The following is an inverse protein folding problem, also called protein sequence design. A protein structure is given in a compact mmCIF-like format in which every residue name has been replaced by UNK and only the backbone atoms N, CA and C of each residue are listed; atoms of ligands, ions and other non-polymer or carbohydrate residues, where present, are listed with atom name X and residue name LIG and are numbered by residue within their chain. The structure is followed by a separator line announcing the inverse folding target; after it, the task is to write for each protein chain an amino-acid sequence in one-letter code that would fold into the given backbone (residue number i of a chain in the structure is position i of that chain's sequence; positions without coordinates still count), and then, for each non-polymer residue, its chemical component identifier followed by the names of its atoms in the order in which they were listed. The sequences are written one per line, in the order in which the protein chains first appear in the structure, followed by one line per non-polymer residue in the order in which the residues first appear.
data_IF_187096596176
#
_entry.id   IF_187096596176
#
_cell.length_a   1.000
_cell.length_b   1.000
_cell.length_c   1.000
_cell.angle_alpha   90.00
_cell.angle_beta   90.00
_cell.angle_gamma   90.00
#
_symmetry.space_group_name_H-M   'P 1'
#
loop_
_entity.id
_entity.type
_entity.pdbx_description
1 polymer ?
#
# COMPACT_ATOMS: atom_id res chain seq x y z
N UNK A 1 -25.04 -24.76 -31.72
CA UNK A 1 -25.06 -23.89 -31.46
C UNK A 1 -24.53 -23.78 -30.47
N UNK A 2 -24.67 -23.69 -28.76
CA UNK A 2 -23.83 -23.80 -27.60
C UNK A 2 -22.11 -24.09 -27.29
N UNK A 3 -22.45 -25.16 -28.75
CA UNK A 3 -20.51 -25.51 -28.42
C UNK A 3 -19.51 -24.38 -29.17
N UNK A 4 -20.42 -23.51 -30.50
CA UNK A 4 -19.53 -22.48 -31.03
C UNK A 4 -19.54 -21.28 -30.36
N UNK A 5 -20.37 -20.99 -29.03
CA UNK A 5 -20.49 -20.04 -28.66
C UNK A 5 -19.28 -19.82 -27.68
N UNK A 6 -19.63 -21.18 -27.09
CA UNK A 6 -18.59 -21.28 -25.87
C UNK A 6 -17.05 -21.38 -26.34
N UNK A 7 -17.14 -21.69 -27.85
CA UNK A 7 -15.63 -22.05 -28.51
C UNK A 7 -14.62 -20.70 -28.76
N UNK A 8 -16.27 -19.62 -29.58
CA UNK A 8 -15.49 -18.54 -29.55
C UNK A 8 -15.55 -17.78 -28.04
N UNK A 9 -15.61 -17.94 -27.15
CA UNK A 9 -15.37 -17.53 -25.79
C UNK A 9 -14.39 -18.10 -25.52
N UNK A 10 -14.45 -19.04 -25.56
CA UNK A 10 -13.15 -19.82 -25.25
C UNK A 10 -11.69 -18.75 -26.23
N UNK A 11 -12.29 -18.78 -26.95
CA UNK A 11 -10.70 -18.18 -28.18
C UNK A 11 -10.76 -16.69 -27.74
N UNK A 12 -11.74 -15.93 -27.55
CA UNK A 12 -11.51 -14.59 -26.80
C UNK A 12 -10.87 -14.32 -25.77
N UNK A 13 -11.15 -15.57 -24.46
CA UNK A 13 -10.20 -15.50 -23.15
C UNK A 13 -9.15 -15.67 -23.58
N UNK A 14 -8.53 -16.89 -24.47
CA UNK A 14 -7.25 -16.64 -24.78
C UNK A 14 -6.63 -15.92 -25.37
N UNK A 15 -6.69 -15.32 -26.22
CA UNK A 15 -6.86 -13.92 -26.95
C UNK A 15 -6.27 -13.02 -25.63
N UNK A 16 -7.18 -12.37 -25.02
CA UNK A 16 -7.25 -11.80 -23.94
C UNK A 16 -5.79 -12.08 -22.80
N UNK A 17 -5.64 -13.27 -22.63
CA UNK A 17 -4.94 -14.00 -21.67
C UNK A 17 -3.52 -13.80 -22.51
N UNK A 18 -3.53 -13.74 -23.59
CA UNK A 18 -2.18 -14.15 -24.30
C UNK A 18 -1.67 -12.30 -24.53
N UNK A 19 -2.59 -11.58 -24.55
CA UNK A 19 -2.49 -9.95 -24.69
C UNK A 19 -1.97 -9.30 -23.45
N UNK A 20 -2.96 -10.18 -22.11
CA UNK A 20 -1.98 -9.65 -20.80
C UNK A 20 -1.23 -10.46 -20.78
N UNK A 21 -1.09 -11.74 -20.63
CA UNK A 21 0.30 -12.45 -20.06
C UNK A 21 1.50 -12.33 -20.95
N UNK A 22 1.95 -12.30 -22.50
CA UNK A 22 2.74 -12.45 -22.98
C UNK A 22 3.84 -11.76 -23.28
N UNK A 23 5.15 -11.72 -24.00
CA UNK A 23 5.64 -10.61 -24.09
C UNK A 23 6.61 -9.64 -22.98
N UNK A 24 7.55 -9.09 -23.34
CA UNK A 24 8.13 -7.90 -22.80
C UNK A 24 8.09 -6.68 -22.83
N UNK A 25 7.32 -6.01 -21.57
CA UNK A 25 7.33 -4.23 -21.51
C UNK A 25 8.83 -3.89 -21.65
N UNK A 26 9.02 -2.70 -21.51
CA UNK A 26 9.56 -1.72 -21.76
C UNK A 26 10.38 -1.79 -19.93
N UNK A 27 11.84 -2.07 -19.88
CA UNK A 27 11.90 -1.61 -18.21
C UNK A 27 12.25 -0.41 -17.81
N UNK A 28 11.99 -0.14 -16.94
CA UNK A 28 12.06 1.27 -16.23
C UNK A 28 13.21 1.72 -16.10
N UNK A 29 13.92 2.18 -16.69
CA UNK A 29 15.27 2.32 -17.09
C UNK A 29 15.36 3.40 -15.79
N UNK A 30 14.77 4.12 -15.26
CA UNK A 30 14.79 4.64 -13.90
C UNK A 30 14.00 5.02 -13.01
N UNK A 31 13.88 4.20 -11.70
CA UNK A 31 12.62 3.92 -11.16
C UNK A 31 12.85 4.59 -9.85
N UNK A 32 11.82 5.15 -9.19
CA UNK A 32 11.93 5.74 -7.81
C UNK A 32 11.56 4.84 -6.60
N UNK A 33 11.86 4.29 -5.57
CA UNK A 33 11.96 3.69 -4.85
C UNK A 33 11.49 4.22 -3.58
N UNK A 34 10.65 3.58 -2.95
CA UNK A 34 9.91 3.59 -1.37
C UNK A 34 9.63 2.68 -0.61
N UNK A 35 9.58 2.80 0.70
CA UNK A 35 9.14 2.23 2.10
C UNK A 35 7.90 2.54 2.23
N UNK A 36 7.00 1.50 2.75
CA UNK A 36 5.97 1.54 3.73
C UNK A 36 6.67 1.64 4.97
N UNK A 37 5.48 2.09 6.00
CA UNK A 37 6.20 2.32 7.47
C UNK A 37 4.45 2.57 8.18
N UNK A 38 4.86 1.76 9.39
CA UNK A 38 3.57 1.50 10.40
C UNK A 38 4.45 1.55 11.31
N UNK A 39 4.22 2.33 12.55
CA UNK A 39 4.70 2.61 13.95
C UNK A 39 4.07 1.36 14.35
N UNK A 40 2.44 0.43 14.38
CA UNK A 40 1.68 0.14 14.86
C UNK A 40 2.69 -1.70 14.82
N UNK A 41 2.77 -1.71 13.44
CA UNK A 41 3.73 -3.22 12.69
C UNK A 41 5.25 -3.23 13.46
N UNK A 42 5.91 -1.94 13.55
CA UNK A 42 6.92 -1.78 14.77
C UNK A 42 6.88 -2.42 15.59
N UNK A 43 5.86 -1.60 16.21
CA UNK A 43 5.73 -2.13 18.10
C UNK A 43 5.35 -3.73 18.01
N UNK A 44 4.26 -4.19 17.24
CA UNK A 44 4.24 -5.58 17.30
C UNK A 44 5.26 -6.21 16.91
N UNK A 45 6.02 -5.93 15.98
CA UNK A 45 7.38 -6.72 15.82
C UNK A 45 8.32 -6.81 17.18
N UNK A 46 8.09 -5.80 18.31
CA UNK A 46 8.88 -5.62 19.54
C UNK A 46 9.91 -4.76 19.44
N UNK A 47 9.82 -3.95 18.20
CA UNK A 47 10.91 -2.95 17.90
C UNK A 47 10.48 -1.13 18.12
N UNK A 48 11.47 -0.69 18.67
CA UNK A 48 11.13 0.61 18.79
C UNK A 48 10.98 1.58 17.42
N UNK A 49 9.71 2.16 17.33
CA UNK A 49 9.27 2.56 16.27
C UNK A 49 10.18 3.86 16.05
N UNK A 50 10.46 4.59 16.47
CA UNK A 50 10.94 5.75 16.54
C UNK A 50 12.63 5.42 16.05
N UNK A 51 12.75 4.69 16.10
CA UNK A 51 14.25 4.27 16.21
C UNK A 51 14.33 3.52 14.78
N UNK A 52 13.52 2.39 14.60
CA UNK A 52 13.02 1.64 13.27
C UNK A 52 12.29 2.89 12.14
N UNK A 53 11.87 4.22 12.42
CA UNK A 53 11.71 4.97 11.04
C UNK A 53 13.05 6.18 11.35
N UNK A 54 13.65 5.98 11.90
CA UNK A 54 15.18 7.32 11.61
C UNK A 54 16.37 6.20 11.14
N UNK A 55 16.11 4.87 11.09
CA UNK A 55 16.85 3.87 10.65
C UNK A 55 16.75 3.91 9.20
N UNK A 56 15.10 3.97 8.85
CA UNK A 56 14.42 3.82 7.19
C UNK A 56 15.38 4.69 6.57
N UNK A 57 15.31 5.83 7.46
CA UNK A 57 16.11 7.30 6.70
C UNK A 57 17.41 7.43 7.10
N UNK A 58 18.02 7.06 7.85
CA UNK A 58 19.81 7.23 7.87
C UNK A 58 20.46 6.50 7.72
N UNK A 59 19.88 5.11 7.58
CA UNK A 59 20.68 3.85 7.57
C UNK A 59 20.56 3.29 6.27
N UNK A 60 19.19 3.12 6.10
CA UNK A 60 18.68 2.42 5.19
C UNK A 60 18.24 3.32 3.55
N UNK A 61 18.11 4.66 4.17
CA UNK A 61 18.81 6.34 3.18
C UNK A 61 17.45 6.20 2.33
N UNK A 62 16.26 5.65 2.95
CA UNK A 62 14.73 5.77 2.19
C UNK A 62 14.59 7.41 1.71
N UNK A 63 14.40 7.64 0.69
CA UNK A 63 13.82 8.98 0.54
C UNK A 63 12.29 9.45 0.15
N UNK A 64 11.25 8.41 -0.14
CA UNK A 64 10.09 8.31 -0.30
C UNK A 64 9.60 7.08 0.98
N UNK A 65 8.63 7.49 1.75
CA UNK A 65 7.92 6.70 2.83
C UNK A 65 6.25 6.45 1.83
N UNK A 66 6.07 6.05 2.48
CA UNK A 66 4.29 5.81 2.28
C UNK A 66 3.85 5.51 4.01
N UNK A 67 3.56 6.20 4.09
CA UNK A 67 3.10 6.45 5.85
C UNK A 67 2.01 6.42 5.96
N UNK A 68 1.73 5.13 7.06
CA UNK A 68 0.39 4.92 7.16
C UNK A 68 -0.18 5.91 8.58
N UNK A 69 -0.99 6.66 8.98
CA UNK A 69 -1.92 6.89 9.78
C UNK A 69 -2.79 6.36 10.20
N UNK A 70 -3.13 6.39 11.47
CA UNK A 70 -4.32 5.75 12.28
C UNK A 70 -5.04 6.38 13.20
N UNK A 71 -6.50 6.35 12.46
CA UNK A 71 -7.59 6.47 13.59
C UNK A 71 -7.35 6.84 15.01
N UNK A 72 -7.46 5.02 15.65
CA UNK A 72 -7.50 4.60 16.72
C UNK A 72 -6.20 4.97 17.71
N UNK A 73 -4.62 5.73 16.71
CA UNK A 73 -3.77 5.95 17.48
C UNK A 73 -4.20 7.74 17.52
N UNK A 74 -4.67 8.52 16.59
CA UNK A 74 -4.56 9.74 16.80
C UNK A 74 -5.66 10.33 17.32
N UNK A 75 -6.99 9.71 17.37
CA UNK A 75 -8.20 10.26 18.06
C UNK A 75 -8.87 9.01 19.03
N UNK A 76 -7.98 8.32 20.43
CA UNK A 76 -7.79 7.88 21.22
C UNK A 76 -8.95 8.04 22.09
N UNK A 77 -9.79 9.03 22.09
CA UNK A 77 -11.06 9.51 22.87
C UNK A 77 -11.88 10.30 22.24
N UNK A 78 -13.09 10.26 22.00
CA UNK A 78 -13.83 11.02 20.76
C UNK A 78 -13.53 12.35 21.02
N UNK A 79 -13.00 13.30 19.78
CA UNK A 79 -12.66 14.65 20.30
C UNK A 79 -11.56 15.04 20.30
N UNK A 80 -10.67 14.41 21.19
CA UNK A 80 -9.45 14.37 21.49
C UNK A 80 -8.68 13.93 21.10
N UNK A 81 -7.59 14.69 19.64
CA UNK A 81 -6.63 14.54 18.89
C UNK A 81 -5.19 14.80 19.47
N UNK A 82 -4.91 13.09 19.22
CA UNK A 82 -3.32 13.13 19.77
C UNK A 82 -2.76 13.28 18.47
N UNK A 83 -1.37 14.11 17.87
CA UNK A 83 -0.99 13.94 16.78
C UNK A 83 0.27 14.29 17.16
N UNK A 84 1.10 13.73 18.38
CA UNK A 84 2.78 13.60 18.92
C UNK A 84 3.17 12.78 17.69
N UNK A 85 2.79 11.86 17.67
CA UNK A 85 3.77 10.74 16.93
C UNK A 85 3.58 11.04 15.10
N UNK A 86 2.72 11.39 14.76
CA UNK A 86 2.52 11.55 13.10
C UNK A 86 3.45 13.03 12.90
N UNK A 87 3.28 13.81 14.10
CA UNK A 87 4.02 15.61 14.10
C UNK A 87 5.37 14.58 14.12
N UNK A 88 5.76 14.16 14.64
CA UNK A 88 7.28 13.56 15.23
C UNK A 88 7.86 13.15 13.53
N UNK A 89 7.01 12.01 13.14
CA UNK A 89 6.91 11.66 11.69
C UNK A 89 7.23 12.41 10.38
N UNK A 90 6.86 13.36 10.33
CA UNK A 90 6.38 14.23 9.57
C UNK A 90 7.48 15.09 9.58
N UNK A 91 8.30 15.67 10.85
CA UNK A 91 8.99 16.92 11.11
C UNK A 91 10.07 16.03 10.58
N UNK A 92 10.56 14.60 11.19
CA UNK A 92 12.04 14.24 11.13
C UNK A 92 11.81 13.89 9.30
N UNK A 93 11.13 13.62 8.68
CA UNK A 93 11.27 13.70 7.65
C UNK A 93 11.03 14.94 6.54
N UNK A 94 10.75 15.85 6.95
CA UNK A 94 10.95 17.23 6.17
C UNK A 94 12.13 17.59 6.90
N UNK A 95 12.91 17.16 7.96
CA UNK A 95 14.29 18.19 7.95
C UNK A 95 15.05 17.23 7.11
N UNK A 96 14.58 15.88 7.05
CA UNK A 96 15.76 15.20 6.32
C UNK A 96 16.06 15.04 4.86
N UNK A 97 14.73 15.41 4.18
CA UNK A 97 14.40 15.58 2.99
C UNK A 97 13.60 14.35 2.52
N UNK A 98 12.90 14.38 3.05
CA UNK A 98 12.03 12.46 2.44
C UNK A 98 10.84 13.26 2.69
N UNK A 99 10.48 12.74 1.46
CA UNK A 99 9.15 13.04 0.48
C UNK A 99 7.87 11.93 1.29
N UNK A 100 6.82 12.18 1.56
CA UNK A 100 6.25 11.40 2.67
C UNK A 100 4.82 11.85 1.82
N UNK A 101 4.35 10.13 1.56
CA UNK A 101 2.98 9.33 0.57
C UNK A 101 2.24 9.13 2.14
N UNK A 102 1.23 9.94 2.11
CA UNK A 102 0.46 9.97 4.01
C UNK A 102 -0.99 9.24 3.25
N UNK A 103 -0.87 8.43 3.86
CA UNK A 103 -2.05 7.09 3.57
C UNK A 103 -3.52 7.73 4.65
N UNK A 104 -4.31 8.02 4.84
CA UNK A 104 -5.33 8.74 5.59
C UNK A 104 -6.72 7.74 5.43
N UNK A 105 -7.35 7.94 6.51
CA UNK A 105 -8.85 7.57 6.45
C UNK A 105 -9.13 6.33 7.55
N UNK A 106 -10.11 5.49 7.45
CA UNK A 106 -10.58 4.58 8.56
C UNK A 106 -9.68 3.15 7.79
N UNK A 107 -9.60 3.19 6.82
CA UNK A 107 -9.03 2.01 6.46
C UNK A 107 -7.62 2.47 6.32
N UNK A 108 -6.39 2.32 6.26
CA UNK A 108 -5.03 2.42 6.50
C UNK A 108 -4.50 1.23 6.52
N UNK A 109 -3.24 1.28 6.01
CA UNK A 109 -2.06 -0.22 5.75
C UNK A 109 -1.94 -0.76 7.29
N UNK A 110 -1.87 -2.12 6.82
CA UNK A 110 -1.55 -3.17 8.13
C UNK A 110 -3.27 -3.76 8.95
N UNK A 111 -2.58 -5.20 9.55
CA UNK A 111 -4.03 -5.69 9.60
C UNK A 111 -4.64 -4.55 11.22
N UNK A 112 -5.58 -4.26 11.66
CA UNK A 112 -7.11 -4.53 11.48
C UNK A 112 -7.40 -4.05 9.75
N UNK A 113 -6.71 -3.07 9.08
CA UNK A 113 -7.17 -2.71 7.79
C UNK A 113 -8.09 -1.22 8.64
N UNK A 114 -8.98 -1.41 9.09
CA UNK A 114 -10.29 -0.81 9.57
C UNK A 114 -9.60 -0.11 11.17
N UNK A 115 -8.73 0.75 11.13
CA UNK A 115 -8.11 1.12 12.31
C UNK A 115 -9.01 2.32 13.37
N UNK A 116 -10.31 1.60 13.34
CA UNK A 116 -11.61 2.20 14.35
C UNK A 116 -11.19 2.56 15.89
N UNK A 117 -10.95 3.37 15.66
CA UNK A 117 -10.99 3.46 18.02
C UNK A 117 -11.96 3.26 18.41
N UNK A 118 -11.71 2.67 20.09
CA UNK A 118 -12.63 1.69 20.75
C UNK A 118 -14.30 2.39 20.60
N UNK A 119 -14.42 3.53 21.11
CA UNK A 119 -14.83 4.50 20.86
C UNK A 119 -16.08 4.45 20.45
N UNK A 120 -15.49 4.45 18.66
CA UNK A 120 -16.61 4.12 17.78
C UNK A 120 -16.75 3.31 16.80
N UNK A 121 -16.40 2.07 17.45
CA UNK A 121 -16.94 0.92 17.19
C UNK A 121 -18.32 0.46 17.02
N UNK A 122 -19.04 1.17 17.63
CA UNK A 122 -20.62 0.93 17.89
C UNK A 122 -21.42 2.01 17.35
N UNK A 123 -20.31 3.18 17.24
CA UNK A 123 -21.48 4.53 16.32
C UNK A 123 -21.99 3.35 15.27
N UNK A 124 -22.99 3.77 14.05
CA UNK A 124 -23.99 3.58 13.59
C UNK A 124 -22.91 4.31 12.18
N UNK A 125 -23.21 3.42 11.07
CA UNK A 125 -22.73 3.96 10.43
C UNK A 125 -22.44 5.52 9.48
N UNK A 126 -23.59 6.17 9.71
CA UNK A 126 -23.59 7.36 9.63
C UNK A 126 -22.71 8.60 10.24
N UNK A 127 -22.92 8.15 11.60
CA UNK A 127 -22.03 8.86 12.93
C UNK A 127 -20.78 8.57 12.66
N UNK A 128 -20.31 7.69 12.14
CA UNK A 128 -19.15 6.94 11.96
C UNK A 128 -18.32 7.73 10.66
N UNK A 129 -19.26 8.03 9.79
CA UNK A 129 -18.87 8.75 9.02
C UNK A 129 -18.58 10.25 8.88
N UNK A 130 -19.23 10.79 9.91
CA UNK A 130 -19.15 12.21 10.39
C UNK A 130 -17.81 12.29 10.42
N UNK A 131 -17.58 11.59 11.73
CA UNK A 131 -15.96 11.62 12.57
C UNK A 131 -14.65 10.90 11.78
N UNK A 132 -15.34 10.30 10.58
CA UNK A 132 -14.30 10.15 9.31
C UNK A 132 -13.67 11.20 8.86
N UNK A 133 -14.82 11.64 8.23
CA UNK A 133 -15.13 13.45 7.80
C UNK A 133 -14.24 14.26 8.20
N UNK A 134 -14.38 14.41 9.93
CA UNK A 134 -13.55 15.22 10.46
C UNK A 134 -12.44 14.95 10.90
N UNK A 135 -12.10 13.74 10.92
CA UNK A 135 -10.77 12.98 10.92
C UNK A 135 -9.56 13.67 10.13
N UNK A 136 -10.32 13.38 8.86
CA UNK A 136 -9.04 13.93 7.16
C UNK A 136 -9.23 15.42 7.46
N UNK A 137 -10.82 16.09 7.57
CA UNK A 137 -10.27 17.45 7.74
C UNK A 137 -9.12 18.01 8.75
N UNK A 138 -9.02 17.06 9.91
CA UNK A 138 -7.95 17.62 10.67
C UNK A 138 -6.89 17.41 10.55
N UNK A 139 -6.44 15.92 10.19
CA UNK A 139 -5.02 15.72 8.66
C UNK A 139 -4.74 16.38 7.87
N UNK A 140 -5.58 16.65 6.87
CA UNK A 140 -5.31 17.30 6.03
C UNK A 140 -4.78 19.37 6.18
N UNK A 141 -5.87 19.89 7.13
CA UNK A 141 -5.76 21.29 7.65
C UNK A 141 -4.60 21.13 8.46
N UNK A 142 -3.91 20.28 9.02
CA UNK A 142 -2.81 20.02 10.09
C UNK A 142 -1.24 19.70 9.27
N UNK A 143 -1.36 19.54 8.25
CA UNK A 143 -0.26 19.15 8.06
C UNK A 143 -0.11 19.85 5.85
N UNK A 144 -1.48 20.33 5.54
CA UNK A 144 -1.63 21.08 4.37
C UNK A 144 -0.50 22.03 3.39
N UNK A 145 0.33 22.97 4.49
CA UNK A 145 1.40 23.19 4.47
C UNK A 145 2.84 22.71 4.87
N UNK A 146 2.91 21.38 4.71
CA UNK A 146 4.20 20.77 4.43
C UNK A 146 4.85 19.84 3.61
N UNK A 147 5.61 20.58 2.81
CA UNK A 147 6.03 20.43 1.76
C UNK A 147 6.77 18.92 1.30
N UNK A 148 7.01 18.43 2.50
CA UNK A 148 7.57 16.84 2.84
C UNK A 148 6.51 15.84 2.08
N UNK A 149 5.64 16.58 2.33
CA UNK A 149 4.21 15.51 1.82
C UNK A 149 3.75 16.07 0.49
N UNK A 150 3.68 14.49 -0.28
CA UNK A 150 3.62 15.18 -1.88
C UNK A 150 2.46 14.29 -2.33
N UNK A 151 1.56 13.68 -1.33
CA UNK A 151 0.58 12.86 -2.20
C UNK A 151 -0.31 12.25 -0.95
N UNK A 152 -1.44 12.28 -1.16
CA UNK A 152 -2.62 12.05 -0.52
C UNK A 152 -2.96 10.17 -0.83
N UNK A 153 -3.40 9.29 0.03
CA UNK A 153 -3.83 8.04 -0.12
C UNK A 153 -5.31 8.31 0.35
N UNK A 154 -6.45 8.20 0.07
CA UNK A 154 -7.98 8.36 0.80
C UNK A 154 -8.03 6.86 0.64
N UNK A 155 -7.94 6.04 2.22
CA UNK A 155 -8.36 4.77 2.37
C UNK A 155 -6.95 4.22 1.52
N UNK A 156 -7.14 2.47 2.35
CA UNK A 156 -6.14 1.20 1.73
C UNK A 156 -7.15 0.34 0.85
N UNK A 157 -6.97 0.04 -0.40
CA UNK A 157 -8.10 -0.86 -1.34
C UNK A 157 -9.42 -1.09 -1.12
N UNK A 158 -10.12 0.12 -0.80
CA UNK A 158 -11.67 1.08 -0.47
C UNK A 158 -12.28 -0.39 -0.88
N UNK A 159 -12.37 -0.81 -2.56
CA UNK A 159 -13.01 -1.34 -3.21
C UNK A 159 -12.69 -3.09 -2.39
N UNK A 160 -12.38 -3.24 -2.05
CA UNK A 160 -12.11 -5.08 -1.35
C UNK A 160 -12.52 -4.99 0.14
N UNK A 161 -13.28 -5.89 0.12
CA UNK A 161 -14.23 -6.24 1.36
C UNK A 161 -13.65 -7.21 2.28
N UNK A 162 -12.28 -6.69 2.84
CA UNK A 162 -11.45 -7.42 3.53
C UNK A 162 -10.90 -6.78 4.82
N UNK A 163 -10.45 -7.06 5.78
CA UNK A 163 -10.19 -6.31 7.08
C UNK A 163 -11.04 -6.51 8.09
N UNK A 164 -11.09 -5.66 9.14
CA UNK A 164 -11.82 -5.42 10.63
C UNK A 164 -12.36 -4.67 10.07
N UNK A 165 -13.40 -4.34 9.17
CA UNK A 165 -14.09 -3.44 8.71
C UNK A 165 -15.55 -3.34 8.60
N UNK A 166 -16.47 -2.57 9.50
CA UNK A 166 -18.05 -2.72 9.77
C UNK A 166 -18.66 -2.68 8.49
N UNK A 167 -17.71 -1.72 6.92
CA UNK A 167 -19.14 -1.62 5.59
C UNK A 167 -18.03 -1.16 4.90
N UNK A 168 -18.41 -0.94 3.63
CA UNK A 168 -17.39 -0.92 2.13
C UNK A 168 -18.72 -0.05 1.50
N UNK A 169 -18.45 1.50 1.69
CA UNK A 169 -19.35 2.80 0.94
C UNK A 169 -18.67 3.28 -0.04
N UNK A 170 -18.30 3.10 -2.00
CA UNK A 170 -18.21 4.05 -3.00
C UNK A 170 -18.75 5.22 -2.85
N UNK A 171 -19.49 5.55 -2.28
CA UNK A 171 -20.20 7.11 -2.73
C UNK A 171 -19.78 8.09 -1.77
N UNK A 172 -19.10 7.55 -0.21
CA UNK A 172 -18.78 7.58 0.82
C UNK A 172 -17.62 7.84 0.41
N UNK A 173 -16.32 7.03 -0.04
CA UNK A 173 -14.94 7.28 -0.28
C UNK A 173 -15.24 8.29 -1.18
N UNK A 174 -15.99 8.84 -1.98
CA UNK A 174 -15.91 9.79 -3.23
C UNK A 174 -15.79 11.16 -2.44
N UNK A 175 -16.90 11.16 -1.58
CA UNK A 175 -17.22 12.12 -0.58
C UNK A 175 -15.70 12.63 0.52
N UNK A 176 -15.12 11.36 1.02
CA UNK A 176 -13.76 11.56 1.68
C UNK A 176 -12.62 12.09 0.52
N UNK A 177 -12.42 11.94 -0.97
CA UNK A 177 -11.64 12.33 -1.63
C UNK A 177 -11.97 13.59 -2.25
N UNK A 178 -12.82 13.93 -2.36
CA UNK A 178 -13.89 15.30 -2.27
C UNK A 178 -13.12 16.10 -1.50
N UNK A 179 -13.27 16.07 -0.19
CA UNK A 179 -12.96 16.71 1.11
C UNK A 179 -11.58 16.87 1.48
N UNK A 180 -11.01 15.82 0.83
CA UNK A 180 -9.38 16.21 1.36
C UNK A 180 -8.89 16.94 -0.12
N UNK A 181 -9.60 16.65 -1.47
CA UNK A 181 -8.99 17.97 -2.48
C UNK A 181 -9.13 19.28 -2.27
N UNK A 182 -10.63 19.66 -1.70
CA UNK A 182 -11.23 20.42 -1.50
C UNK A 182 -10.46 21.49 0.48
N UNK A 183 -9.65 20.63 0.84
CA UNK A 183 -8.91 21.43 1.52
C UNK A 183 -7.27 21.22 1.61
N UNK A 184 -6.94 20.74 0.30
CA UNK A 184 -5.64 20.88 0.14
C UNK A 184 -5.24 22.02 -0.28
N UNK A 185 -4.76 22.98 -0.24
CA UNK A 185 -4.60 24.30 -0.79
C UNK A 185 -3.60 23.88 -1.43
N UNK A 186 -2.37 23.23 -1.78
CA UNK A 186 -1.21 22.42 -2.90
C UNK A 186 -2.27 21.98 -4.01
N UNK A 187 -2.79 21.48 -3.68
CA UNK A 187 -3.44 20.80 -4.66
C UNK A 187 -2.77 19.56 -5.04
N UNK A 188 -1.89 19.13 -4.16
CA UNK A 188 -1.50 17.44 -3.94
C UNK A 188 -2.23 16.49 -4.60
N UNK A 189 -1.88 15.07 -5.53
CA UNK A 189 -2.53 14.14 -6.21
C UNK A 189 -3.07 13.38 -5.44
N UNK A 190 -4.35 12.88 -4.94
CA UNK A 190 -5.09 11.59 -4.20
C UNK A 190 -4.71 10.51 -4.85
N UNK A 191 -3.98 9.72 -4.36
CA UNK A 191 -3.65 8.25 -4.86
C UNK A 191 -4.79 7.33 -4.33
N UNK A 192 -5.52 6.43 -5.12
CA UNK A 192 -6.42 5.54 -4.49
C UNK A 192 -6.29 4.02 -5.06
N UNK A 193 -5.60 3.18 -4.41
CA UNK A 193 -5.11 1.84 -4.58
C UNK A 193 -6.15 1.20 -4.48
N UNK A 194 -5.99 -0.07 -5.09
CA UNK A 194 -6.91 -1.60 -5.77
C UNK A 194 -5.56 -2.52 -5.62
N UNK A 195 -6.91 -3.97 -5.44
CA UNK A 195 -5.66 -5.11 -5.96
C UNK A 195 -4.74 -5.13 -7.28
N UNK A 196 -3.96 -5.42 -6.93
CA UNK A 196 -2.83 -5.82 -8.35
C UNK A 196 -3.54 -6.91 -9.14
N UNK A 197 -3.72 -8.12 -8.27
CA UNK A 197 -3.80 -9.49 -8.83
C UNK A 197 -5.31 -9.71 -9.20
N UNK A 198 -6.36 -8.78 -8.64
CA UNK A 198 -8.06 -9.09 -8.67
C UNK A 198 -8.53 -8.05 -9.52
N UNK A 199 -8.06 -6.70 -9.72
CA UNK A 199 -9.19 -5.29 -10.19
C UNK A 199 -8.15 -5.38 -11.40
N UNK A 200 -9.16 -4.45 -11.83
CA UNK A 200 -8.96 -4.11 -13.15
C UNK A 200 -8.94 -2.53 -13.09
N UNK A 201 -8.56 -1.81 -11.91
CA UNK A 201 -8.48 -0.44 -11.44
C UNK A 201 -8.84 0.82 -12.00
N UNK A 202 -10.38 0.40 -12.59
CA UNK A 202 -11.16 1.23 -13.49
C UNK A 202 -12.28 1.86 -12.51
N UNK A 203 -12.17 1.20 -11.33
CA UNK A 203 -12.99 2.16 -10.58
C UNK A 203 -11.75 3.38 -9.59
N UNK A 204 -10.40 2.79 -9.48
CA UNK A 204 -9.34 3.33 -8.82
C UNK A 204 -9.10 4.96 -9.96
N UNK A 205 -9.37 4.47 -11.15
CA UNK A 205 -8.97 5.53 -11.90
C UNK A 205 -9.98 6.66 -12.05
N UNK A 206 -11.10 6.20 -11.84
CA UNK A 206 -12.04 7.29 -11.75
C UNK A 206 -12.48 8.10 -10.85
N UNK A 207 -12.09 7.83 -9.64
CA UNK A 207 -11.74 8.58 -8.42
C UNK A 207 -10.71 9.03 -8.12
N UNK A 208 -9.77 8.85 -8.42
CA UNK A 208 -8.42 9.23 -7.87
C UNK A 208 -7.14 10.00 -9.18
N UNK A 209 -6.53 10.72 -8.66
CA UNK A 209 -5.67 11.49 -9.65
C UNK A 209 -4.32 10.37 -9.89
N UNK A 210 -3.91 9.51 -9.25
CA UNK A 210 -2.85 8.11 -9.71
C UNK A 210 -3.92 7.19 -9.17
N UNK A 211 -3.62 6.14 -9.94
CA UNK A 211 -3.92 4.75 -9.64
C UNK A 211 -2.33 4.00 -8.67
N UNK A 212 -3.12 3.69 -7.49
CA UNK A 212 -2.32 3.22 -6.74
C UNK A 212 -2.53 1.44 -6.59
N UNK A 213 -0.99 0.79 -6.85
CA UNK A 213 -1.48 -1.01 -7.27
C UNK A 213 -0.45 -1.76 -6.08
N UNK A 214 -1.49 -2.86 -5.82
CA UNK A 214 -0.78 -3.59 -4.79
C UNK A 214 0.06 -4.62 -5.89
N UNK A 215 1.34 -5.37 -5.51
CA UNK A 215 2.38 -6.45 -6.45
C UNK A 215 2.76 -7.12 -5.47
N UNK A 216 1.60 -8.43 -5.35
CA UNK A 216 2.14 -9.79 -4.35
C UNK A 216 2.05 -11.15 -5.32
N UNK A 217 3.55 -11.67 -4.72
CA UNK A 217 3.70 -12.70 -5.46
C UNK A 217 3.80 -14.29 -5.33
N UNK A 218 4.19 -13.91 -4.05
CA UNK A 218 3.96 -15.73 -2.70
C UNK A 218 3.41 -15.19 -1.96
N UNK A 219 2.10 -15.60 -1.79
CA UNK A 219 1.40 -15.80 -0.34
C UNK A 219 0.78 -16.66 0.15
N UNK A 220 0.47 -16.99 1.28
CA UNK A 220 -0.72 -17.95 1.91
C UNK A 220 -1.98 -17.96 1.51
N UNK A 221 -2.96 -18.99 0.90
CA UNK A 221 -3.97 -18.78 0.38
C UNK A 221 -4.98 -19.37 1.42
N UNK A 222 -5.72 -18.52 2.60
CA UNK A 222 -6.31 -19.55 3.58
C UNK A 222 -7.52 -19.93 3.46
N UNK A 223 -8.40 -20.13 2.23
CA UNK A 223 -9.33 -20.91 1.63
C UNK A 223 -8.69 -22.28 1.21
N UNK A 224 -7.65 -22.08 0.89
CA UNK A 224 -7.04 -23.32 -0.21
C UNK A 224 -6.14 -24.28 0.91
N UNK A 225 -5.33 -23.43 1.66
CA UNK A 225 -4.40 -24.47 2.88
C UNK A 225 -3.07 -24.25 2.04
N UNK A 226 -2.45 -23.30 0.97
CA UNK A 226 -1.81 -23.47 0.73
C UNK A 226 -0.67 -22.00 0.52
N UNK A 227 0.25 -22.03 0.41
CA UNK A 227 1.45 -21.61 -0.54
C UNK A 227 1.10 -21.33 -2.10
N UNK A 228 0.18 -20.05 -2.24
CA UNK A 228 0.27 -19.91 -3.89
C UNK A 228 1.35 -19.27 -4.04
N UNK A 229 2.05 -19.02 -5.74
CA UNK A 229 2.86 -18.08 -6.54
C UNK A 229 1.90 -17.61 -8.06
N UNK A 230 1.43 -16.54 -7.25
CA UNK A 230 1.13 -16.07 -8.66
C UNK A 230 1.41 -16.19 -9.91
N UNK A 231 0.65 -16.57 -10.77
CA UNK A 231 1.22 -16.87 -12.37
C UNK A 231 1.15 -15.63 -13.20
N UNK A 232 1.31 -14.30 -12.94
CA UNK A 232 0.95 -12.96 -13.51
C UNK A 232 2.59 -12.56 -13.66
N UNK A 233 2.60 -12.06 -14.99
CA UNK A 233 4.28 -11.88 -14.87
C UNK A 233 3.67 -9.99 -15.53
N UNK A 234 5.48 -9.55 -15.37
CA UNK A 234 5.58 -8.19 -15.71
C UNK A 234 4.40 -7.99 -16.88
N UNK A 235 4.27 -7.99 -18.09
CA UNK A 235 3.32 -7.72 -18.82
C UNK A 235 1.89 -7.53 -18.84
N UNK A 236 1.60 -8.35 -17.95
CA UNK A 236 -0.05 -8.44 -17.07
C UNK A 236 -0.15 -6.82 -16.66
N UNK A 237 0.86 -6.65 -15.33
CA UNK A 237 0.97 -5.30 -14.87
C UNK A 237 0.81 -4.07 -15.47
N UNK A 238 2.54 -3.92 -17.04
CA UNK A 238 2.38 -2.86 -17.94
C UNK A 238 1.09 -2.55 -18.85
N UNK A 239 0.47 -4.08 -19.22
CA UNK A 239 -0.72 -3.60 -20.00
C UNK A 239 -2.26 -3.28 -19.67
N UNK A 240 -2.35 -3.52 -18.04
CA UNK A 240 -3.22 -2.86 -17.49
C UNK A 240 -3.12 -1.45 -17.17
N UNK A 241 -1.68 -0.73 -16.64
CA UNK A 241 -1.39 0.53 -16.74
C UNK A 241 -1.32 1.12 -17.78
N UNK A 242 -1.27 0.05 -19.46
CA UNK A 242 -1.51 1.42 -20.30
C UNK A 242 -3.20 1.20 -20.76
N UNK A 243 -3.80 0.34 -20.11
CA UNK A 243 -5.38 0.71 -20.47
C UNK A 243 -5.77 1.64 -19.30
N UNK A 244 -5.81 1.91 -18.76
CA UNK A 244 -5.53 3.07 -17.23
C UNK A 244 -5.34 4.23 -18.20
N UNK A 245 -4.24 4.29 -18.59
CA UNK A 245 -3.36 5.35 -19.08
C UNK A 245 -4.27 5.68 -20.27
N UNK A 246 -4.59 4.73 -21.32
CA UNK A 246 -5.43 4.95 -22.16
C UNK A 246 -6.77 5.90 -22.16
N UNK A 247 -7.30 4.93 -21.32
CA UNK A 247 -9.01 5.02 -21.40
C UNK A 247 -9.51 6.53 -20.40
N UNK A 248 -8.53 6.56 -19.02
CA UNK A 248 -8.54 7.15 -17.99
C UNK A 248 -7.62 8.55 -17.92
N UNK A 249 -6.48 8.60 -18.59
CA UNK A 249 -5.23 9.77 -18.99
C UNK A 249 -4.65 9.39 -17.15
N UNK A 250 -4.62 8.53 -16.51
CA UNK A 250 -3.99 8.47 -15.34
C UNK A 250 -2.94 7.51 -15.51
N UNK A 251 -1.50 7.72 -14.21
CA UNK A 251 -0.62 6.93 -14.10
C UNK A 251 -0.93 6.06 -13.27
N UNK A 252 0.50 4.84 -13.24
CA UNK A 252 -0.41 4.05 -11.82
C UNK A 252 1.10 3.25 -11.22
N UNK A 253 0.91 3.36 -9.96
CA UNK A 253 1.81 3.16 -9.36
C UNK A 253 2.20 2.09 -8.03
N UNK A 254 2.88 1.99 -8.06
CA UNK A 254 3.24 0.30 -7.04
C UNK A 254 2.96 0.92 -5.34
N UNK A 255 1.94 0.81 -5.23
CA UNK A 255 2.04 1.56 -3.65
C UNK A 255 1.96 0.41 -2.64
N UNK A 256 2.01 -0.86 -3.19
CA UNK A 256 2.49 -2.26 -2.65
C UNK A 256 3.45 -3.44 -3.08
N UNK A 257 4.47 -3.56 -2.99
CA UNK A 257 5.01 -4.42 -3.58
C UNK A 257 5.87 -5.32 -2.45
N UNK A 258 5.24 -6.57 -2.67
CA UNK A 258 5.85 -7.48 -1.50
C UNK A 258 7.37 -7.56 -1.58
N UNK A 259 7.60 -7.18 -0.37
CA UNK A 259 9.21 -7.54 0.43
C UNK A 259 8.95 -7.93 2.04
N UNK A 260 7.69 -8.23 2.29
CA UNK A 260 7.54 -9.20 3.69
C UNK A 260 7.10 -10.57 3.69
N UNK A 261 7.23 -11.51 4.16
CA UNK A 261 6.38 -12.77 4.24
C UNK A 261 4.51 -12.71 4.53
N UNK A 262 4.26 -13.22 3.64
CA UNK A 262 2.15 -13.52 3.93
C UNK A 262 2.52 -14.81 4.34
N UNK A 263 2.25 -15.16 5.48
CA UNK A 263 1.85 -16.44 6.13
C UNK A 263 0.54 -16.85 6.37
N UNK A 264 0.36 -17.96 7.03
CA UNK A 264 -0.62 -18.49 7.38
C UNK A 264 -1.49 -17.53 8.96
N UNK A 265 -0.37 -17.12 9.67
CA UNK A 265 -0.27 -15.93 10.82
C UNK A 265 0.21 -14.46 10.57
N UNK A 266 0.13 -13.48 11.29
CA UNK A 266 0.67 -12.78 11.44
C UNK A 266 1.99 -12.93 11.88
N UNK A 267 3.20 -11.88 11.07
CA UNK A 267 4.64 -12.26 11.30
C UNK A 267 5.01 -12.62 12.78
N UNK A 268 4.64 -11.42 13.64
CA UNK A 268 5.10 -10.89 14.86
C UNK A 268 4.53 -12.79 16.02
N UNK A 269 3.53 -13.57 15.65
CA UNK A 269 2.93 -14.98 15.34
C UNK A 269 3.73 -15.99 15.22
N UNK A 270 4.81 -15.75 14.19
CA UNK A 270 4.76 -16.62 13.23
C UNK A 270 6.41 -16.88 13.63
N UNK A 271 6.92 -18.20 13.26
CA UNK A 271 8.15 -18.78 13.28
C UNK A 271 8.99 -18.03 12.34
N UNK A 272 10.67 -17.97 12.54
CA UNK A 272 10.95 -17.47 11.06
C UNK A 272 11.16 -18.12 10.04
N UNK A 273 11.26 -19.96 10.26
CA UNK A 273 11.10 -20.55 9.34
C UNK A 273 9.57 -20.64 8.51
N UNK A 274 8.75 -19.84 8.63
CA UNK A 274 7.68 -20.25 8.28
C UNK A 274 7.44 -18.91 7.61
N UNK A 275 7.68 -17.76 7.83
CA UNK A 275 8.15 -16.32 7.01
C UNK A 275 9.19 -16.46 5.75
N UNK A 276 10.12 -17.88 6.13
CA UNK A 276 11.18 -17.54 5.01
C UNK A 276 10.34 -18.22 3.83
N UNK A 277 9.29 -19.04 4.00
CA UNK A 277 8.44 -19.80 3.07
C UNK A 277 7.82 -18.64 1.64
N UNK A 278 7.94 -17.49 2.27
CA UNK A 278 7.08 -16.77 1.05
C UNK A 278 8.36 -15.43 0.94
N UNK A 279 8.99 -15.06 1.95
CA UNK A 279 9.78 -13.90 1.93
C UNK A 279 11.16 -14.39 2.15
N UNK A 280 12.25 -14.46 1.22
CA UNK A 280 13.54 -14.82 1.59
C UNK A 280 14.63 -13.48 0.88
N UNK A 281 15.56 -13.40 1.17
CA UNK A 281 16.48 -12.90 0.01
C UNK A 281 16.22 -13.13 -1.42
N UNK A 282 16.59 -13.90 -1.82
CA UNK A 282 16.52 -14.66 -3.03
C UNK A 282 14.97 -14.20 -3.45
N UNK A 283 14.00 -14.16 -2.90
CA UNK A 283 12.50 -13.88 -3.72
C UNK A 283 11.98 -12.59 -3.49
N UNK A 284 12.93 -11.59 -2.44
CA UNK A 284 12.94 -10.39 -2.45
C UNK A 284 13.77 -9.76 -3.57
N UNK A 285 15.10 -10.12 -4.38
CA UNK A 285 15.69 -10.15 -5.42
C UNK A 285 14.60 -10.32 -6.86
N UNK A 286 14.40 -11.80 -6.91
CA UNK A 286 13.22 -11.70 -7.60
C UNK A 286 11.67 -10.61 -7.72
N UNK A 287 11.60 -10.21 -6.79
CA UNK A 287 10.73 -9.38 -6.56
C UNK A 287 10.61 -7.91 -7.10
N UNK A 288 12.05 -7.75 -7.04
CA UNK A 288 12.98 -6.28 -7.49
C UNK A 288 12.93 -6.31 -8.95
N UNK A 289 13.30 -7.15 -9.55
CA UNK A 289 13.51 -7.61 -10.89
C UNK A 289 12.17 -7.70 -11.94
N UNK A 290 11.04 -8.29 -10.95
CA UNK A 290 9.63 -8.48 -11.57
C UNK A 290 9.24 -7.14 -11.81
N UNK A 291 8.84 -6.28 -10.48
CA UNK A 291 8.94 -4.57 -10.19
C UNK A 291 9.48 -4.01 -11.62
N UNK A 292 10.90 -4.05 -11.73
CA UNK A 292 11.71 -3.18 -12.75
C UNK A 292 10.98 -3.82 -14.57
N UNK A 293 10.51 -4.82 -14.41
CA UNK A 293 10.07 -5.62 -15.81
C UNK A 293 8.65 -4.97 -15.68
N UNK A 294 7.85 -4.60 -14.98
CA UNK A 294 6.61 -3.81 -14.98
C UNK A 294 6.69 -2.37 -16.16
N UNK A 295 7.40 -1.90 -16.03
CA UNK A 295 7.69 -0.40 -16.66
C UNK A 295 6.94 0.39 -16.03
N UNK A 296 6.35 0.09 -14.81
CA UNK A 296 6.47 1.56 -14.09
C UNK A 296 7.60 1.91 -13.28
N UNK A 297 7.59 3.43 -12.90
CA UNK A 297 7.79 4.06 -12.55
C UNK A 297 8.54 4.27 -11.14
N UNK A 298 7.42 3.99 -10.35
CA UNK A 298 7.35 4.26 -8.74
C UNK A 298 7.12 2.92 -7.55
N UNK A 299 7.70 2.41 -6.88
CA UNK A 299 7.26 1.31 -5.96
C UNK A 299 7.41 1.82 -5.12
N UNK A 300 6.70 1.27 -3.77
CA UNK A 300 6.83 1.18 -2.39
C UNK A 300 6.95 0.02 -2.05
N UNK A 301 8.34 -0.43 -1.05
CA UNK A 301 8.24 -1.60 -0.62
C UNK A 301 7.40 -2.05 0.93
N UNK A 302 6.50 -3.03 0.33
CA UNK A 302 5.49 -3.90 1.57
C UNK A 302 6.82 -4.20 2.42
N UNK A 303 7.24 -4.11 3.72
CA UNK A 303 8.10 -4.52 4.68
C UNK A 303 9.61 -4.03 5.61
N UNK A 304 9.25 -2.89 5.32
CA UNK A 304 10.50 -2.41 5.93
C UNK A 304 11.14 -2.53 6.99
N UNK A 305 9.53 -2.16 7.94
CA UNK A 305 10.05 -2.85 9.29
C UNK A 305 9.94 -3.99 9.81
N UNK A 306 9.86 -5.12 8.59
CA UNK A 306 10.17 -6.67 8.79
C UNK A 306 11.36 -7.33 8.55
N UNK A 307 12.24 -6.27 7.58
CA UNK A 307 13.44 -6.48 7.18
C UNK A 307 14.67 -5.59 8.61
N UNK A 308 13.97 -4.25 9.07
CA UNK A 308 14.64 -4.61 10.60
C UNK A 308 14.45 -5.26 11.65
N UNK A 309 14.02 -5.44 11.63
CA UNK A 309 12.80 -6.72 12.61
C UNK A 309 14.49 -8.17 12.39
N UNK A 310 14.33 -8.34 11.03
CA UNK A 310 15.61 -9.58 10.91
C UNK A 310 16.72 -8.93 11.06
N UNK A 311 17.31 -7.57 10.93
CA UNK A 311 18.41 -7.38 10.87
C UNK A 311 18.75 -7.31 12.89
N UNK A 312 18.18 -6.79 13.70
CA UNK A 312 17.90 -6.05 14.71
C UNK A 312 17.75 -7.38 15.78
N UNK A 313 16.81 -8.56 15.62
CA UNK A 313 16.19 -9.32 16.09
C UNK A 313 16.91 -10.43 15.82
N UNK A 314 16.84 -10.49 14.26
CA UNK A 314 17.33 -12.28 14.35
C UNK A 314 18.91 -12.00 13.82
N UNK A 315 19.76 -11.11 13.81
CA UNK A 315 20.76 -11.20 12.92
C UNK A 315 21.02 -11.30 11.79
N UNK A 316 20.05 -11.12 11.03
CA UNK A 316 19.47 -11.25 9.59
C UNK A 316 19.84 -10.25 8.58
N UNK A 317 20.86 -9.62 8.67
CA UNK A 317 20.51 -8.24 7.59
C UNK A 317 20.53 -8.23 6.17
N UNK A 318 20.42 -9.35 5.58
CA UNK A 318 20.47 -9.47 4.30
C UNK A 318 19.69 -8.73 3.33
N UNK A 319 18.24 -8.49 4.01
CA UNK A 319 17.36 -8.09 3.17
C UNK A 319 17.67 -6.76 3.47
N UNK A 320 18.01 -6.26 4.36
CA UNK A 320 18.33 -4.81 4.56
C UNK A 320 19.37 -4.13 3.92
N UNK A 321 20.59 -4.72 3.53
CA UNK A 321 21.64 -4.93 2.93
C UNK A 321 21.38 -4.57 1.23
N UNK A 322 20.28 -5.79 1.35
CA UNK A 322 20.11 -5.56 -0.61
C UNK A 322 19.46 -4.35 -0.64
N UNK A 323 18.32 -4.16 0.38
CA UNK A 323 17.44 -2.76 0.23
C UNK A 323 18.12 -1.77 -0.11
N UNK A 324 18.99 -1.15 0.98
CA UNK A 324 19.92 -0.07 0.60
C UNK A 324 20.42 -0.08 -0.92
N UNK A 325 20.46 -0.92 -1.88
CA UNK A 325 20.90 -0.41 -2.91
C UNK A 325 20.15 0.11 -3.68
N UNK A 326 18.91 0.65 -3.62
CA UNK A 326 17.92 1.32 -4.16
C UNK A 326 17.49 2.50 -3.58
N UNK A 327 18.37 2.75 -3.34
CA UNK A 327 18.52 4.59 -2.39
C UNK A 327 19.66 5.16 -2.81
#
# INVERSE_FOLDING_TARGET
MYKKILLYFLILVLIAAGFFLLGKPPQAEEATWGVNFSQKHAELLGLDWQKTYSALIDDLGAKNIKLATYWDLIEREEGKYDFEDLDWQIKTAEEKGVNLFLVIGMKTPRWPECHIPDWAKELNKKDQQGDILNLLERIVLRYKDKNSITMWQVENEPFFPFGDCPWVDHDFLKKEIDLVKSLDSQSRPVVISDSGEGSFWFSAAKLGDIVGTTMYRKVWVRQLGIYFKYPLTPAFYYRKAQVIKKLFKKEVISVELQAEPWGPKLLYDSPVEEQIKTMNLEQFKKNIEFAKGTGFKEFYLWGAEWWYWMKEKQNQPDIWNEAKKLF
#
